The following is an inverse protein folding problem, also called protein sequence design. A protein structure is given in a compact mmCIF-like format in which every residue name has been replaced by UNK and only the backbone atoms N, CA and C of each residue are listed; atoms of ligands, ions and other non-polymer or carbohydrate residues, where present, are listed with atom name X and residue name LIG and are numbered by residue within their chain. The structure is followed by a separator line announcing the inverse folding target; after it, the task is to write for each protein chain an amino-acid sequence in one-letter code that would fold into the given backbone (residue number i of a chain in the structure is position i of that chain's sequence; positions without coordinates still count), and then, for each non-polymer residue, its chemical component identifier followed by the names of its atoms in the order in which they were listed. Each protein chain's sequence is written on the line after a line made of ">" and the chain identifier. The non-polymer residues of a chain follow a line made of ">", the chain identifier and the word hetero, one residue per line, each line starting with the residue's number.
data_IF_970882321977
#
_entry.id   IF_970882321977
#
_cell.length_a   1.000
_cell.length_b   1.000
_cell.length_c   1.000
_cell.angle_alpha   90.00
_cell.angle_beta   90.00
_cell.angle_gamma   90.00
#
_symmetry.space_group_name_H-M   'P 1'
#
loop_
_entity.id
_entity.type
_entity.pdbx_description
1 polymer ?
#
# COMPACT_ATOMS: atom_id res chain seq x y z
N UNK A 1 -10.31 -5.62 5.00
CA UNK A 1 -10.43 -4.26 4.83
C UNK A 1 -11.64 -3.45 4.56
N UNK A 2 -12.27 -4.02 3.43
CA UNK A 2 -13.33 -3.28 2.93
C UNK A 2 -14.76 -3.52 4.16
N UNK A 3 -15.26 -4.51 4.97
CA UNK A 3 -16.11 -4.32 6.15
C UNK A 3 -15.71 -3.90 7.55
N UNK A 4 -14.42 -3.86 7.25
CA UNK A 4 -13.98 -2.50 8.32
C UNK A 4 -14.75 -1.34 7.85
N UNK A 5 -15.34 -0.51 6.58
CA UNK A 5 -15.67 0.57 6.65
C UNK A 5 -16.97 0.51 7.02
N UNK A 6 -17.82 -0.38 7.13
CA UNK A 6 -19.24 -0.89 7.38
C UNK A 6 -19.25 -0.49 9.27
N UNK A 7 -17.99 -1.10 9.88
CA UNK A 7 -17.77 -1.09 10.95
C UNK A 7 -17.31 0.20 12.30
N UNK A 8 -16.65 0.71 11.20
CA UNK A 8 -16.37 2.33 11.72
C UNK A 8 -17.35 3.39 11.27
N UNK A 9 -17.15 4.47 11.69
CA UNK A 9 -17.64 6.21 11.50
C UNK A 9 -16.72 7.27 11.12
N UNK A 10 -15.66 7.01 11.31
CA UNK A 10 -14.86 8.08 11.14
C UNK A 10 -14.56 8.60 9.78
N UNK A 11 -13.87 9.65 9.61
CA UNK A 11 -13.96 10.35 8.07
C UNK A 11 -12.66 9.97 7.50
N UNK A 12 -11.49 9.75 8.51
CA UNK A 12 -10.19 8.79 7.95
C UNK A 12 -10.44 7.84 8.45
N UNK A 13 -9.72 6.59 7.23
CA UNK A 13 -9.66 5.24 8.17
C UNK A 13 -8.30 4.96 8.07
N UNK A 14 -7.67 4.83 9.12
CA UNK A 14 -6.02 4.47 8.93
C UNK A 14 -6.52 2.15 9.50
N UNK A 15 -5.35 1.59 8.08
CA UNK A 15 -5.09 0.18 8.54
C UNK A 15 -3.43 0.08 9.13
N UNK A 16 -3.37 -0.26 9.73
CA UNK A 16 -2.14 -0.93 10.26
C UNK A 16 -2.05 -2.32 10.87
N UNK A 17 -0.76 -3.19 10.19
CA UNK A 17 -0.75 -4.53 10.27
C UNK A 17 -0.80 -5.19 11.46
N UNK A 18 -1.63 -6.06 12.26
CA UNK A 18 -1.48 -6.64 13.58
C UNK A 18 -0.47 -7.56 13.76
N UNK A 19 0.61 -7.64 12.77
CA UNK A 19 1.84 -8.07 13.68
C UNK A 19 3.15 -7.71 13.41
N UNK A 20 2.72 -6.34 13.88
CA UNK A 20 4.23 -5.47 14.19
C UNK A 20 4.48 -5.71 15.50
N UNK A 21 5.73 -5.44 15.90
CA UNK A 21 6.63 -6.43 16.86
C UNK A 21 6.68 -4.94 17.26
N UNK A 22 7.53 -3.79 17.38
CA UNK A 22 7.30 -2.35 17.72
C UNK A 22 6.02 -1.48 17.46
N UNK A 23 5.22 -1.48 17.66
CA UNK A 23 4.04 -0.61 17.89
C UNK A 23 4.77 0.78 18.16
N UNK A 24 4.43 2.14 17.19
CA UNK A 24 4.46 3.01 17.94
C UNK A 24 3.63 3.77 17.51
N UNK A 25 2.75 4.59 18.52
CA UNK A 25 1.36 5.23 18.00
C UNK A 25 1.92 6.76 16.97
N UNK A 26 3.44 7.01 16.70
CA UNK A 26 3.80 7.75 15.52
C UNK A 26 3.64 7.25 14.29
N UNK A 27 3.45 6.01 14.31
CA UNK A 27 2.85 5.19 13.00
C UNK A 27 1.40 5.77 12.39
N UNK A 28 0.42 5.86 13.31
CA UNK A 28 -0.82 6.12 13.11
C UNK A 28 -1.10 7.81 13.52
N UNK A 29 -0.13 8.58 13.90
CA UNK A 29 0.03 9.91 13.68
C UNK A 29 0.73 10.74 12.57
N UNK A 30 1.76 9.84 12.24
CA UNK A 30 2.56 10.07 11.02
C UNK A 30 1.41 9.89 9.74
N UNK A 31 0.82 9.04 9.37
CA UNK A 31 0.33 8.43 8.40
C UNK A 31 -1.20 9.19 8.07
N UNK A 32 -1.41 9.76 9.62
CA UNK A 32 -2.93 10.72 9.51
C UNK A 32 -2.66 12.24 9.35
N UNK A 33 -1.42 12.25 10.30
CA UNK A 33 -1.44 13.92 9.60
C UNK A 33 -1.43 14.33 8.49
N UNK A 34 -0.81 14.14 7.60
CA UNK A 34 -1.08 14.79 6.15
C UNK A 34 -2.79 14.73 5.67
N UNK A 35 -3.69 13.92 5.69
CA UNK A 35 -4.88 14.10 5.59
C UNK A 35 -5.46 14.90 6.81
N UNK A 36 -4.69 15.64 7.51
CA UNK A 36 -5.43 16.47 8.72
C UNK A 36 -5.19 18.41 7.58
N UNK A 37 -3.87 18.14 7.79
CA UNK A 37 -2.75 19.04 7.23
C UNK A 37 -3.43 19.64 5.83
N UNK A 38 -3.05 18.89 4.69
CA UNK A 38 -3.57 18.98 3.35
C UNK A 38 -4.53 18.36 2.65
N UNK A 39 -5.41 19.36 2.36
CA UNK A 39 -6.81 19.12 1.99
C UNK A 39 -7.04 17.90 0.39
N UNK A 40 -5.92 18.48 -0.34
CA UNK A 40 -6.16 17.89 -1.69
C UNK A 40 -5.59 16.61 -0.91
N UNK A 41 -5.10 15.94 -0.24
CA UNK A 41 -4.54 14.32 -0.20
C UNK A 41 -5.70 13.46 0.34
N UNK A 42 -5.62 12.72 -0.18
CA UNK A 42 -6.97 11.60 -0.03
C UNK A 42 -6.20 10.27 0.86
N UNK A 43 -5.31 9.85 0.29
CA UNK A 43 -4.23 8.76 0.53
C UNK A 43 -2.65 8.78 1.02
N UNK A 44 -2.54 8.17 2.19
CA UNK A 44 -0.92 8.93 2.82
C UNK A 44 -0.83 7.05 2.88
N UNK A 45 0.10 6.87 2.15
CA UNK A 45 1.44 5.35 2.56
C UNK A 45 2.49 5.46 3.39
N UNK A 46 2.39 4.55 4.38
CA UNK A 46 4.24 4.59 5.24
C UNK A 46 4.79 4.68 4.44
N UNK A 47 6.07 4.75 4.18
CA UNK A 47 7.55 4.20 3.72
C UNK A 47 8.10 4.27 5.35
N UNK A 48 9.17 3.09 5.35
CA UNK A 48 10.44 2.64 5.80
C UNK A 48 11.09 1.70 5.48
N UNK A 49 12.16 1.97 6.27
CA UNK A 49 13.18 0.57 5.59
C UNK A 49 13.01 -0.39 6.31
N UNK A 50 13.12 -1.58 5.45
CA UNK A 50 13.03 -2.83 5.30
C UNK A 50 14.24 -3.38 5.45
N UNK A 51 15.30 -3.82 6.46
CA UNK A 51 16.40 -4.17 6.58
C UNK A 51 16.38 -5.64 6.29
N UNK A 52 16.85 -6.27 5.35
CA UNK A 52 17.15 -7.65 4.99
C UNK A 52 18.35 -8.41 6.03
N UNK A 53 17.67 -9.16 7.19
CA UNK A 53 18.71 -9.00 8.51
C UNK A 53 19.19 -8.64 8.96
N UNK A 54 21.05 -8.60 9.41
CA UNK A 54 21.62 -7.90 10.08
C UNK A 54 22.31 -6.64 9.10
N UNK A 55 21.82 -6.59 8.05
CA UNK A 55 22.26 -5.61 7.06
C UNK A 55 22.27 -4.20 7.80
N UNK A 56 23.40 -3.75 7.55
CA UNK A 56 23.22 -1.94 8.24
C UNK A 56 22.15 -1.20 7.06
N UNK A 57 21.06 -0.57 8.12
CA UNK A 57 20.12 0.13 7.49
C UNK A 57 20.99 1.78 6.85
N UNK A 58 20.43 1.58 5.04
CA UNK A 58 20.73 2.29 4.30
C UNK A 58 20.16 2.59 2.82
N UNK A 59 19.59 0.91 2.35
CA UNK A 59 18.86 0.79 0.95
C UNK A 59 17.70 0.67 1.67
N UNK A 60 16.48 1.82 1.42
CA UNK A 60 15.42 1.46 1.31
C UNK A 60 14.72 0.28 0.37
N UNK A 61 14.84 -0.58 1.09
CA UNK A 61 14.51 -2.17 0.32
C UNK A 61 13.34 -2.52 0.58
N UNK A 62 12.13 -2.87 -0.09
CA UNK A 62 11.09 -3.44 0.17
C UNK A 62 11.25 -4.93 0.06
N UNK A 63 10.19 -5.77 0.56
CA UNK A 63 10.21 -7.08 0.49
C UNK A 63 10.52 -7.56 -0.80
N UNK A 64 11.10 -9.22 -1.07
CA UNK A 64 11.13 -9.43 -2.18
C UNK A 64 9.68 -9.54 -3.27
N UNK A 65 9.01 -9.67 -3.36
CA UNK A 65 7.67 -9.76 -3.92
C UNK A 65 7.45 -7.75 -4.49
N UNK A 66 7.72 -6.94 -3.71
CA UNK A 66 7.60 -5.54 -3.88
C UNK A 66 8.85 -5.42 -4.81
N UNK A 67 10.09 -6.06 -4.72
CA UNK A 67 10.84 -5.50 -5.92
C UNK A 67 10.93 -6.56 -7.02
N UNK A 68 10.82 -7.76 -6.80
CA UNK A 68 10.40 -8.88 -7.97
C UNK A 68 9.13 -8.61 -8.52
N UNK A 69 8.04 -7.89 -8.24
CA UNK A 69 6.56 -8.17 -8.80
C UNK A 69 6.41 -6.36 -9.06
N UNK A 70 5.84 -5.84 -7.47
CA UNK A 70 5.14 -4.52 -7.51
C UNK A 70 5.56 -3.82 -8.34
N UNK A 71 7.06 -3.31 -7.87
CA UNK A 71 7.78 -2.25 -8.25
C UNK A 71 8.23 -2.11 -10.22
N UNK A 72 8.57 -3.36 -10.60
CA UNK A 72 7.96 -3.77 -11.91
C UNK A 72 7.18 -3.47 -12.75
N UNK A 73 6.15 -3.79 -12.29
CA UNK A 73 4.91 -3.48 -12.76
C UNK A 73 4.27 -2.18 -13.03
N UNK A 74 4.57 -1.69 -11.47
CA UNK A 74 4.42 0.04 -11.56
C UNK A 74 5.07 0.55 -12.50
N UNK A 75 6.07 0.50 -12.84
CA UNK A 75 7.35 1.88 -13.43
C UNK A 75 6.87 1.03 -15.15
N UNK A 76 6.74 -0.14 -15.29
CA UNK A 76 5.92 -0.42 -16.48
C UNK A 76 4.48 -0.01 -16.96
N UNK A 77 3.53 0.02 -15.99
CA UNK A 77 2.47 0.23 -16.79
C UNK A 77 1.51 1.64 -15.60
N UNK A 78 2.62 2.24 -14.62
CA UNK A 78 1.67 3.38 -13.81
C UNK A 78 3.06 4.10 -13.41
N UNK A 79 3.36 4.61 -14.73
CA UNK A 79 5.21 5.02 -13.96
C UNK A 79 5.08 6.01 -13.36
N UNK A 80 4.15 6.57 -12.90
CA UNK A 80 3.07 7.92 -12.13
C UNK A 80 3.30 7.45 -10.64
N UNK A 81 3.56 6.33 -10.57
CA UNK A 81 3.70 5.27 -8.77
C UNK A 81 5.23 5.13 -8.49
N UNK A 82 5.72 5.38 -9.70
CA UNK A 82 7.57 4.28 -9.07
C UNK A 82 7.77 4.87 -8.24
N UNK A 83 7.95 6.01 -7.45
CA UNK A 83 8.30 6.39 -6.73
C UNK A 83 8.08 6.19 -5.19
N UNK A 84 6.71 5.21 -5.26
CA UNK A 84 5.77 4.74 -4.25
C UNK A 84 7.21 3.63 -3.53
N UNK A 85 7.45 4.21 -2.41
CA UNK A 85 8.43 3.21 -1.45
C UNK A 85 7.98 1.73 -1.16
N UNK A 86 7.10 1.83 -0.52
CA UNK A 86 6.09 0.72 -0.15
C UNK A 86 5.01 0.34 -0.71
N UNK A 87 4.54 0.06 -1.82
CA UNK A 87 3.55 -0.32 -2.49
C UNK A 87 2.29 -1.30 -2.22
N UNK A 88 3.33 -2.33 -1.50
CA UNK A 88 2.30 -3.16 -1.05
C UNK A 88 2.56 -3.72 0.47
N UNK A 89 2.99 -2.23 1.25
CA UNK A 89 2.96 -1.77 3.15
C UNK A 89 1.39 -1.53 3.12
N UNK A 90 0.72 -2.82 4.38
CA UNK A 90 -0.01 -2.07 4.90
C UNK A 90 -0.26 -1.69 5.65
N UNK A 91 0.06 -0.54 5.88
CA UNK A 91 0.15 0.89 6.96
C UNK A 91 -0.47 1.61 6.14
N UNK A 92 -1.11 2.50 6.12
CA UNK A 92 -1.92 3.68 5.14
C UNK A 92 -2.99 4.32 6.08
N UNK A 93 -3.19 5.24 5.45
CA UNK A 93 -4.61 5.60 5.53
C UNK A 93 -5.17 6.52 4.25
N UNK A 94 -6.28 6.89 4.54
CA UNK A 94 -7.65 7.61 3.38
C UNK A 94 -8.19 7.88 3.89
N UNK A 95 -9.12 9.06 2.97
CA UNK A 95 -10.20 9.62 3.29
C UNK A 95 -11.81 8.83 3.42
N UNK A 96 -12.58 8.45 4.34
CA UNK A 96 -13.76 7.90 3.71
C UNK A 96 -14.48 7.66 2.45
N UNK A 97 -14.36 8.79 2.34
CA UNK A 97 -15.50 9.32 0.94
C UNK A 97 -14.21 8.77 -0.37
N UNK A 98 -13.20 8.78 -0.18
CA UNK A 98 -12.29 7.94 -1.19
C UNK A 98 -12.52 6.61 -1.59
N UNK A 99 -12.46 5.63 0.11
CA UNK A 99 -12.40 4.43 0.19
C UNK A 99 -13.36 3.47 -0.07
N UNK A 100 -14.64 4.62 0.14
CA UNK A 100 -16.36 4.02 -0.49
C UNK A 100 -16.21 3.93 -2.02
N UNK A 101 -15.42 4.75 -2.72
CA UNK A 101 -15.24 4.58 -4.03
C UNK A 101 -14.52 3.68 -4.85
N UNK A 102 -13.64 2.94 -4.19
CA UNK A 102 -12.49 2.39 -4.77
C UNK A 102 -13.18 0.82 -4.56
N UNK A 103 -12.45 0.25 -5.27
CA UNK A 103 -12.90 -1.26 -5.60
C UNK A 103 -11.68 -2.25 -4.63
N UNK A 104 -12.15 -3.16 -3.92
CA UNK A 104 -11.46 -3.65 -2.71
C UNK A 104 -11.06 -5.07 -2.98
N UNK A 105 -10.02 -5.22 -3.91
CA UNK A 105 -9.27 -6.59 -4.14
C UNK A 105 -9.24 -7.70 -2.87
N UNK A 106 -9.74 -9.22 -3.13
CA UNK A 106 -9.78 -9.70 -2.34
C UNK A 106 -8.01 -10.17 -2.13
N UNK A 107 -7.30 -10.33 -1.08
CA UNK A 107 -6.16 -11.23 -0.44
C UNK A 107 -4.80 -9.82 -0.82
N UNK A 108 -3.62 -10.43 -1.65
CA UNK A 108 -2.74 -9.68 -1.29
C UNK A 108 -2.68 -8.87 -2.73
N UNK A 109 -3.16 -8.66 -3.38
CA UNK A 109 -3.54 -7.47 -4.19
C UNK A 109 -4.03 -6.36 -3.92
N UNK A 110 -5.04 -5.79 -2.78
CA UNK A 110 -5.59 -4.68 -2.34
C UNK A 110 -4.93 -3.35 -1.73
N UNK A 111 -3.55 -3.26 -1.78
CA UNK A 111 -2.90 -2.38 -1.42
C UNK A 111 -2.71 -1.80 -2.82
N UNK A 112 -1.75 -2.65 -3.62
CA UNK A 112 -1.72 -2.43 -5.39
C UNK A 112 -2.96 -1.97 -5.71
N UNK A 113 -4.39 -2.85 -5.61
CA UNK A 113 -4.97 -2.64 -6.11
C UNK A 113 -5.70 -0.28 -5.91
N UNK A 114 -6.01 -0.72 -4.67
CA UNK A 114 -6.45 0.81 -3.77
C UNK A 114 -5.21 1.91 -4.61
N UNK A 115 -3.90 1.45 -4.77
CA UNK A 115 -2.95 2.42 -4.94
C UNK A 115 -3.30 3.14 -6.43
N UNK A 116 -2.96 2.13 -7.23
CA UNK A 116 -3.62 2.17 -8.71
C UNK A 116 -5.07 2.79 -8.71
N UNK A 117 -6.15 2.40 -8.45
CA UNK A 117 -7.52 3.09 -8.23
C UNK A 117 -7.48 4.13 -7.92
N UNK A 118 -6.36 4.97 -6.54
CA UNK A 118 -6.78 6.42 -6.72
C UNK A 118 -6.05 7.48 -7.29
N UNK A 119 -4.45 6.75 -8.16
CA UNK A 119 -4.44 6.98 -8.98
C UNK A 119 -5.33 7.57 -10.34
N UNK A 120 -5.99 6.74 -10.90
CA UNK A 120 -7.27 6.73 -11.49
C UNK A 120 -7.95 7.40 -11.33
N UNK A 121 -8.27 7.61 -10.05
CA UNK A 121 -9.97 8.17 -9.18
C UNK A 121 -9.38 9.94 -9.30
N UNK A 122 -8.22 10.03 -8.29
CA UNK A 122 -7.94 11.51 -7.29
C UNK A 122 -6.92 12.03 -8.35
N UNK A 123 -6.03 11.29 -8.96
CA UNK A 123 -4.50 11.91 -9.72
C UNK A 123 -3.44 11.27 -8.26
N UNK A 124 -2.18 11.81 -8.99
CA UNK A 124 -1.00 11.82 -8.27
C UNK A 124 -0.69 12.64 -7.16
N UNK A 125 -1.61 13.72 -6.78
CA UNK A 125 -1.37 15.01 -5.88
C UNK A 125 -1.96 14.29 -4.83
N UNK A 126 -3.22 13.73 -5.14
CA UNK A 126 -4.04 12.88 -4.05
C UNK A 126 -2.92 12.01 -3.04
N UNK A 127 -2.35 11.45 -3.24
CA UNK A 127 -1.36 10.28 -2.89
C UNK A 127 -0.03 11.19 -2.00
N UNK A 128 0.11 10.73 -0.44
CA UNK A 128 1.31 10.97 -0.01
C UNK A 128 2.07 9.96 0.44
N UNK A 129 3.63 10.22 1.20
CA UNK A 129 4.02 8.73 1.88
C UNK A 129 4.77 9.68 2.99
N UNK A 130 4.56 9.04 4.02
CA UNK A 130 5.44 9.57 5.39
C UNK A 130 6.10 8.44 5.86
N UNK A 131 7.74 8.85 6.06
CA UNK A 131 8.56 8.09 6.53
C UNK A 131 8.15 7.55 8.02
N UNK A 132 7.91 6.71 8.59
CA UNK A 132 7.72 6.16 9.87
C UNK A 132 9.28 5.16 10.10
N UNK A 133 10.12 5.42 9.71
CA UNK A 133 11.42 4.80 10.20
C UNK A 133 11.94 3.56 9.67
N UNK A 134 11.84 2.59 10.61
CA UNK A 134 12.53 1.18 10.31
C UNK A 134 11.39 0.39 11.22
N UNK A 135 10.87 -0.45 10.25
CA UNK A 135 9.53 -1.81 10.17
C UNK A 135 10.77 -3.22 10.71
N UNK A 136 10.66 -3.75 11.66
CA UNK A 136 10.99 -5.42 11.38
C UNK A 136 10.32 -6.46 11.41
N UNK A 137 10.65 -7.39 10.50
CA UNK A 137 9.40 -8.19 9.55
C UNK A 137 9.55 -9.77 9.96
N UNK A 138 8.48 -11.08 9.61
CA UNK A 138 9.14 -11.85 9.87
C UNK A 138 9.23 -12.27 8.56
N UNK A 139 10.21 -13.50 8.26
CA UNK A 139 10.11 -14.08 6.57
C UNK A 139 9.09 -15.25 6.14
N UNK A 140 8.94 -14.75 5.66
CA UNK A 140 7.87 -15.82 4.27
C UNK A 140 8.67 -16.44 3.47
N UNK A 141 7.77 -18.03 3.45
CA UNK A 141 8.44 -19.21 2.49
C UNK A 141 8.30 -18.84 1.04
N UNK A 142 9.07 -19.35 0.30
CA UNK A 142 9.37 -19.52 -0.80
C UNK A 142 7.31 -19.50 -1.48
N UNK A 143 6.82 -20.43 -1.21
CA UNK A 143 5.49 -20.86 -1.70
C UNK A 143 4.39 -19.54 -1.33
N UNK A 144 4.45 -19.26 -0.43
CA UNK A 144 3.85 -18.34 0.54
C UNK A 144 4.12 -16.91 -0.69
N UNK A 145 5.55 -16.68 -0.82
CA UNK A 145 5.54 -15.23 -1.89
C UNK A 145 4.98 -15.65 -3.10
N UNK A 146 5.04 -16.59 -3.98
CA UNK A 146 4.68 -16.99 -4.78
C UNK A 146 3.32 -17.02 -5.51
N UNK A 147 2.24 -17.25 -4.32
CA UNK A 147 0.55 -16.86 -4.05
C UNK A 147 0.76 -15.39 -3.70
N UNK A 148 1.18 -14.83 -3.14
CA UNK A 148 1.18 -13.66 -3.20
C UNK A 148 2.01 -12.17 -4.50
N UNK A 149 2.58 -12.68 -5.03
CA UNK A 149 2.75 -12.61 -6.44
C UNK A 149 1.62 -12.58 -7.15
N UNK A 150 1.19 -14.20 -7.25
CA UNK A 150 0.03 -14.16 -8.31
C UNK A 150 -0.95 -13.27 -8.15
N UNK A 151 -1.55 -13.19 -7.22
CA UNK A 151 -2.83 -12.37 -6.57
C UNK A 151 -2.11 -10.80 -6.90
N UNK A 152 -0.99 -10.60 -6.64
CA UNK A 152 -0.60 -8.72 -6.83
C UNK A 152 -0.61 -8.68 -8.51
N UNK A 153 -0.30 -10.22 -9.62
CA UNK A 153 -0.25 -9.53 -11.01
C UNK A 153 -1.28 -9.51 -11.50
N UNK A 154 -2.11 -10.81 -10.91
CA UNK A 154 -3.64 -10.83 -11.08
C UNK A 154 -3.93 -9.26 -10.82
N UNK A 155 -4.32 -8.82 -10.11
CA UNK A 155 -4.61 -7.16 -9.14
C UNK A 155 -4.39 -6.46 -10.50
N UNK A 156 -2.60 -6.35 -10.75
CA UNK A 156 -2.36 -5.42 -11.63
C UNK A 156 -2.86 -5.45 -13.23
N UNK A 157 -3.22 -7.14 -14.03
CA UNK A 157 -3.62 -7.65 -15.03
C UNK A 157 -5.03 -6.64 -15.26
N UNK A 158 -6.06 -6.66 -13.87
CA UNK A 158 -7.66 -6.44 -14.17
C UNK A 158 -7.61 -4.68 -14.35
N UNK A 159 -6.37 -3.85 -14.25
CA UNK A 159 -6.46 -2.90 -14.28
C UNK A 159 -5.35 -1.77 -15.39
N UNK A 160 -5.16 -3.12 -16.19
CA UNK A 160 -4.58 -2.49 -17.80
C UNK A 160 -5.54 -2.20 -18.44
N UNK A 161 -5.61 -1.21 -19.54
CA UNK A 161 -6.12 -1.07 -20.64
C UNK A 161 -7.08 -2.34 -21.28
N UNK A 162 -8.05 -2.17 -22.03
CA UNK A 162 -8.44 -3.25 -22.89
C UNK A 162 -8.22 -4.73 -22.09
N UNK A 163 -8.21 -4.89 -20.82
CA UNK A 163 -8.34 -5.79 -19.79
C UNK A 163 -10.24 -6.31 -19.49
N UNK A 164 -10.52 -7.68 -19.80
CA UNK A 164 -11.12 -8.52 -19.30
C UNK A 164 -11.67 -8.62 -18.33
N UNK A 165 -12.41 -8.37 -17.24
CA UNK A 165 -12.97 -8.76 -16.18
C UNK A 165 -12.62 -10.49 -15.58
N UNK A 166 -11.65 -10.88 -15.12
CA UNK A 166 -11.49 -12.40 -15.12
C UNK A 166 -12.39 -13.02 -14.12
N UNK A 167 -13.51 -13.37 -14.69
CA UNK A 167 -14.92 -14.04 -13.24
C UNK A 167 -14.08 -14.73 -12.50
#
# INVERSE_FOLDING_TARGET
>A
LWRSLLATSGEIVCFVDADLREFDSRFVSGIVGPLLTEPGVQMVKAMYDRPLGDQPSGARQGGRVTELVARPLLNLHWPRLAGVVQPLGGEYAARRSLLERLPFPVGYGVELGLLIDTLHLAGLDALAQVDVGVRKHRHQDGQALGRMAAAIMRTAQCRLPGSVPVQ
#
